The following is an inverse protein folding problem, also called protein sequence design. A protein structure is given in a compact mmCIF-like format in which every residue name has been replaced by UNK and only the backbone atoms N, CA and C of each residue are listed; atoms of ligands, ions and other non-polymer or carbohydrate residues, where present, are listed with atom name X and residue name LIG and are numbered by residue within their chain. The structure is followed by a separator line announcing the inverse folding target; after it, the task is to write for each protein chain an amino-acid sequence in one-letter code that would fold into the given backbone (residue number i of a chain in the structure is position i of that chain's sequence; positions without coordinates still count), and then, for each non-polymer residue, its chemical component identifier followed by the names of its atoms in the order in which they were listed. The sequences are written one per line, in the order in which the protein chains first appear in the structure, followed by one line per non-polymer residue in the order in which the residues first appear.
data_IF_191699797196
#
_entry.id   IF_191699797196
#
_cell.length_a   1.000
_cell.length_b   1.000
_cell.length_c   1.000
_cell.angle_alpha   90.00
_cell.angle_beta   90.00
_cell.angle_gamma   90.00
#
_symmetry.space_group_name_H-M   'P 1'
#
loop_
_entity.id
_entity.type
_entity.pdbx_description
1 polymer ?
#
# COMPACT_ATOMS: atom_id res chain seq x y z
N UNK A 1 2.05 -27.66 -2.84
CA UNK A 1 3.08 -28.03 -1.70
C UNK A 1 3.52 -27.30 -0.80
N UNK A 2 3.27 -27.59 0.68
CA UNK A 2 3.13 -26.43 2.02
C UNK A 2 4.45 -25.65 1.96
N UNK A 3 4.72 -24.50 2.73
CA UNK A 3 5.19 -24.48 4.17
C UNK A 3 5.31 -23.18 4.28
N UNK A 4 3.94 -22.69 5.45
CA UNK A 4 4.19 -21.60 6.43
C UNK A 4 5.69 -21.85 7.23
N UNK A 5 6.31 -20.81 7.28
CA UNK A 5 7.14 -20.90 9.30
C UNK A 5 6.87 -18.94 8.92
N UNK A 6 6.63 -19.17 10.41
CA UNK A 6 6.34 -18.63 11.58
C UNK A 6 7.74 -18.50 12.16
N UNK A 7 8.58 -18.26 12.58
CA UNK A 7 9.76 -18.07 13.92
C UNK A 7 10.13 -16.94 14.32
N UNK A 8 9.84 -16.21 15.10
CA UNK A 8 10.33 -15.50 16.13
C UNK A 8 11.39 -15.85 17.27
N UNK A 9 12.78 -16.25 17.02
CA UNK A 9 13.65 -16.50 17.95
C UNK A 9 14.25 -15.60 18.90
N UNK A 10 14.55 -15.87 20.47
CA UNK A 10 14.98 -14.76 21.59
C UNK A 10 16.28 -14.05 21.48
N UNK A 11 17.31 -13.45 21.44
CA UNK A 11 17.84 -12.73 21.45
C UNK A 11 18.49 -13.37 23.08
N UNK A 12 20.18 -13.17 23.53
CA UNK A 12 20.61 -13.16 24.55
C UNK A 12 20.13 -12.69 25.98
N UNK A 13 20.37 -13.63 26.84
CA UNK A 13 20.76 -12.77 28.22
C UNK A 13 22.44 -12.77 28.13
N UNK A 14 22.90 -11.31 28.86
CA UNK A 14 23.77 -10.82 28.81
C UNK A 14 23.68 -11.01 30.69
N UNK A 15 24.87 -11.94 31.64
CA UNK A 15 24.77 -12.43 32.89
C UNK A 15 25.97 -11.06 33.36
N UNK A 16 26.14 -10.73 34.40
CA UNK A 16 27.28 -9.51 35.24
C UNK A 16 27.37 -9.30 36.49
N UNK A 17 27.85 -9.06 37.16
CA UNK A 17 27.52 -9.27 38.53
C UNK A 17 27.61 -7.82 39.53
N UNK A 18 26.63 -8.06 40.48
CA UNK A 18 26.21 -7.26 41.73
C UNK A 18 27.41 -6.26 42.60
N UNK A 19 26.96 -4.98 42.96
CA UNK A 19 27.41 -4.88 44.30
C UNK A 19 26.31 -4.41 45.29
N UNK A 20 26.24 -4.63 46.46
CA UNK A 20 25.04 -4.23 47.90
C UNK A 20 26.12 -3.22 48.18
N UNK A 21 25.14 -2.14 48.74
CA UNK A 21 25.25 -1.30 49.87
C UNK A 21 23.59 -1.10 50.15
N UNK A 22 23.30 -1.21 51.30
CA UNK A 22 22.87 -0.96 52.24
C UNK A 22 23.36 0.68 52.72
N UNK A 23 22.20 1.31 53.08
CA UNK A 23 21.83 1.81 54.58
C UNK A 23 21.05 2.91 54.33
N UNK A 24 19.93 2.95 54.90
CA UNK A 24 19.09 3.82 56.11
C UNK A 24 18.67 5.38 55.39
N UNK A 25 17.76 5.70 55.07
CA UNK A 25 17.18 6.67 56.57
C UNK A 25 15.57 6.92 56.12
N UNK A 26 14.67 6.62 57.29
CA UNK A 26 13.52 6.81 57.35
C UNK A 26 13.27 8.66 57.14
N UNK A 27 12.15 8.93 57.15
CA UNK A 27 11.28 9.70 57.67
C UNK A 27 10.51 10.43 56.64
N UNK A 28 9.21 10.44 56.85
CA UNK A 28 8.09 11.71 56.88
C UNK A 28 7.37 12.03 55.54
N UNK A 29 5.96 11.59 55.24
CA UNK A 29 4.59 12.24 55.70
C UNK A 29 4.69 13.10 54.78
N UNK A 30 4.02 12.86 53.56
CA UNK A 30 2.37 14.14 53.60
C UNK A 30 1.69 13.14 52.84
N UNK A 31 0.20 13.13 52.99
CA UNK A 31 -0.81 12.94 52.14
C UNK A 31 -0.99 13.72 51.14
N UNK A 32 -0.85 13.03 49.77
CA UNK A 32 -1.62 13.82 48.81
C UNK A 32 -2.77 12.64 48.38
N UNK A 33 -3.87 13.65 48.26
CA UNK A 33 -5.03 12.97 48.13
C UNK A 33 -5.42 12.23 46.94
N UNK A 34 -5.30 11.48 46.53
CA UNK A 34 -5.70 10.99 45.15
C UNK A 34 -7.29 11.04 44.61
N UNK A 35 -6.82 12.51 43.99
CA UNK A 35 -7.96 12.51 43.07
C UNK A 35 -8.15 11.48 42.60
N UNK A 36 -8.80 10.55 42.20
CA UNK A 36 -9.76 9.50 41.36
C UNK A 36 -10.19 10.06 40.26
N UNK A 37 -9.77 11.09 39.62
CA UNK A 37 -10.48 11.06 38.11
C UNK A 37 -10.87 9.78 37.74
N UNK A 38 -12.10 9.35 37.87
CA UNK A 38 -12.72 8.37 37.09
C UNK A 38 -12.87 9.17 35.66
N UNK A 39 -11.95 8.45 34.86
CA UNK A 39 -12.30 8.48 33.43
C UNK A 39 -13.06 7.15 33.44
N UNK A 40 -14.53 7.31 33.22
CA UNK A 40 -15.30 6.70 32.91
C UNK A 40 -15.33 6.52 31.36
N UNK A 41 -14.40 6.29 30.68
CA UNK A 41 -14.65 5.84 29.27
C UNK A 41 -16.04 4.52 29.56
N UNK A 42 -17.09 5.17 29.04
CA UNK A 42 -17.77 3.95 28.90
C UNK A 42 -17.17 3.20 27.73
N UNK A 43 -16.93 2.14 28.31
CA UNK A 43 -16.33 1.20 27.40
C UNK A 43 -17.88 0.11 26.57
N UNK A 44 -18.42 1.11 25.88
CA UNK A 44 -19.34 0.46 24.83
C UNK A 44 -19.06 -0.45 24.42
N UNK A 45 -19.47 -1.35 24.18
CA UNK A 45 -18.89 -3.17 23.92
C UNK A 45 -18.75 -3.01 22.27
N UNK A 46 -17.49 -2.87 21.81
CA UNK A 46 -17.24 -3.21 20.01
C UNK A 46 -18.33 -3.66 19.76
N UNK A 47 -18.76 -3.42 18.42
CA UNK A 47 -19.77 -4.30 17.73
C UNK A 47 -19.77 -5.29 17.26
N UNK A 48 -20.47 -6.11 17.36
CA UNK A 48 -20.25 -7.72 16.95
C UNK A 48 -20.35 -7.58 15.17
N UNK A 49 -19.32 -7.32 14.48
CA UNK A 49 -18.89 -7.19 13.17
C UNK A 49 -19.91 -8.30 12.00
N UNK A 50 -19.91 -9.49 12.68
CA UNK A 50 -20.94 -10.81 12.16
C UNK A 50 -22.11 -9.93 12.01
N UNK A 51 -22.62 -9.60 13.48
CA UNK A 51 -24.20 -9.04 13.20
C UNK A 51 -24.67 -8.33 12.26
N UNK A 52 -23.53 -7.17 13.13
CA UNK A 52 -23.97 -5.73 11.85
C UNK A 52 -23.88 -5.74 10.22
N UNK A 53 -22.88 -6.99 9.36
CA UNK A 53 -22.77 -7.67 8.29
C UNK A 53 -24.65 -8.84 7.93
N UNK A 54 -24.80 -9.41 8.77
CA UNK A 54 -25.51 -10.27 8.99
C UNK A 54 -26.89 -9.56 9.23
N UNK A 55 -27.29 -8.60 9.49
CA UNK A 55 -28.11 -7.31 9.42
C UNK A 55 -28.09 -6.46 8.20
N UNK A 56 -26.97 -6.06 8.03
CA UNK A 56 -26.94 -5.67 6.33
C UNK A 56 -27.74 -6.60 5.00
N UNK A 57 -26.70 -7.62 5.56
CA UNK A 57 -27.70 -8.54 4.28
C UNK A 57 -28.97 -8.84 4.51
N UNK A 58 -29.48 -9.00 5.68
CA UNK A 58 -30.74 -9.13 5.73
C UNK A 58 -32.04 -8.17 4.90
N UNK A 59 -30.87 -6.50 5.02
CA UNK A 59 -31.61 -5.32 4.38
C UNK A 59 -31.90 -5.69 2.84
N UNK A 60 -30.51 -6.06 2.55
CA UNK A 60 -30.55 -6.40 0.80
C UNK A 60 -32.22 -7.57 0.31
N UNK A 61 -32.80 -8.04 0.88
CA UNK A 61 -34.42 -8.86 0.65
C UNK A 61 -34.13 -9.88 -0.14
N UNK A 62 -34.78 -9.63 -1.05
CA UNK A 62 -34.64 -10.40 -2.76
C UNK A 62 -33.16 -10.66 -3.54
N UNK A 63 -32.90 -9.59 -3.32
CA UNK A 63 -31.43 -9.00 -3.49
C UNK A 63 -30.40 -9.68 -3.66
N UNK A 64 -30.40 -11.31 -3.60
CA UNK A 64 -29.13 -12.01 -4.07
C UNK A 64 -27.78 -11.59 -4.11
N UNK A 65 -27.54 -10.80 -5.48
CA UNK A 65 -26.45 -10.30 -5.50
C UNK A 65 -25.55 -9.12 -4.74
N UNK A 66 -26.63 -8.44 -4.12
CA UNK A 66 -26.68 -7.51 -3.19
C UNK A 66 -25.81 -8.13 -1.97
N UNK A 67 -26.67 -9.20 -1.46
CA UNK A 67 -26.83 -10.15 -0.30
C UNK A 67 -25.28 -10.10 0.03
N UNK A 68 -24.81 -11.42 -1.23
CA UNK A 68 -23.13 -11.79 -1.15
C UNK A 68 -22.53 -10.83 -1.47
N UNK A 69 -22.58 -9.38 -2.24
CA UNK A 69 -21.59 -8.53 -2.17
C UNK A 69 -21.31 -8.02 -1.02
N UNK A 70 -22.63 -7.33 0.06
CA UNK A 70 -22.23 -6.84 1.55
C UNK A 70 -21.20 -7.35 2.11
N UNK A 71 -21.49 -9.11 2.12
CA UNK A 71 -21.01 -10.16 2.86
C UNK A 71 -19.46 -10.16 2.23
N UNK A 72 -19.47 -9.86 1.26
CA UNK A 72 -17.80 -10.06 0.70
C UNK A 72 -16.86 -8.66 0.85
N UNK A 73 -17.68 -8.13 0.77
CA UNK A 73 -17.01 -6.46 0.94
C UNK A 73 -16.91 -6.40 2.21
N UNK A 74 -17.52 -6.35 3.36
CA UNK A 74 -17.21 -6.61 4.71
C UNK A 74 -16.66 -7.74 5.27
N UNK A 75 -16.34 -8.68 4.73
CA UNK A 75 -16.25 -9.87 5.63
C UNK A 75 -14.57 -9.74 6.68
N UNK A 76 -14.01 -9.29 6.18
CA UNK A 76 -12.73 -8.92 6.98
C UNK A 76 -12.11 -7.38 7.14
N UNK A 77 -13.62 -6.47 7.58
CA UNK A 77 -13.39 -5.35 8.31
C UNK A 77 -13.26 -6.09 10.25
N UNK A 78 -12.51 -4.89 10.27
CA UNK A 78 -12.15 -5.21 12.15
C UNK A 78 -13.76 -4.70 12.61
N UNK A 79 -13.76 -5.49 13.94
CA UNK A 79 -14.85 -4.75 14.57
C UNK A 79 -14.70 -3.23 15.30
N UNK A 80 -13.51 -2.60 15.51
CA UNK A 80 -13.32 -1.36 15.58
C UNK A 80 -13.40 -0.38 14.81
N UNK A 81 -13.51 -0.76 13.46
CA UNK A 81 -13.68 -0.24 12.46
C UNK A 81 -14.86 0.02 11.76
N UNK A 82 -15.73 -0.75 12.48
CA UNK A 82 -17.22 -0.82 12.58
C UNK A 82 -17.71 0.25 13.26
N UNK A 83 -17.14 1.01 14.27
CA UNK A 83 -18.01 1.49 15.21
C UNK A 83 -18.89 2.87 14.65
N UNK A 84 -19.68 2.97 14.94
CA UNK A 84 -21.11 4.03 14.17
C UNK A 84 -21.42 3.50 13.12
N UNK A 85 -20.94 2.60 12.16
CA UNK A 85 -21.46 2.33 11.15
C UNK A 85 -22.87 1.81 11.45
N UNK A 86 -23.76 1.54 10.44
CA UNK A 86 -25.22 0.87 10.45
C UNK A 86 -25.36 -0.13 9.81
N UNK A 87 -25.97 -1.12 9.06
CA UNK A 87 -26.61 -2.04 8.62
C UNK A 87 -27.10 -1.86 7.37
N UNK A 88 -27.67 -0.57 7.29
CA UNK A 88 -28.37 -0.05 6.32
C UNK A 88 -27.47 1.05 5.23
N UNK A 89 -26.32 1.90 6.06
CA UNK A 89 -25.14 2.19 5.28
C UNK A 89 -24.26 1.54 5.02
N UNK A 90 -24.03 0.61 6.06
CA UNK A 90 -22.96 -1.03 5.12
C UNK A 90 -23.54 -0.88 3.94
N UNK A 91 -24.64 -1.59 3.34
CA UNK A 91 -25.37 -1.46 1.98
C UNK A 91 -25.65 -1.04 1.58
N UNK A 92 -25.95 0.37 1.41
CA UNK A 92 -25.34 1.57 0.55
C UNK A 92 -24.36 1.47 -0.08
N UNK A 93 -23.20 1.52 1.21
CA UNK A 93 -21.73 1.62 0.54
C UNK A 93 -21.00 0.88 -0.03
N UNK A 94 -21.70 -0.44 -0.02
CA UNK A 94 -21.43 -1.37 -0.89
C UNK A 94 -22.21 -1.59 -2.36
N UNK A 95 -23.43 -1.17 -2.74
CA UNK A 95 -23.71 -0.83 -3.78
C UNK A 95 -23.01 0.69 -4.26
N UNK A 96 -23.03 1.44 -3.35
CA UNK A 96 -22.55 2.63 -3.95
C UNK A 96 -20.62 2.13 -4.89
N UNK A 97 -20.35 1.51 -4.24
CA UNK A 97 -19.01 0.92 -4.87
C UNK A 97 -19.17 0.10 -6.13
N UNK A 98 -19.76 -1.12 -5.81
CA UNK A 98 -20.35 -1.55 -6.95
C UNK A 98 -20.96 -0.77 -8.44
N UNK A 99 -21.34 0.55 -7.91
CA UNK A 99 -21.83 1.51 -9.06
C UNK A 99 -20.97 1.88 -9.54
N UNK A 100 -19.88 2.92 -8.80
CA UNK A 100 -18.25 2.80 -9.75
C UNK A 100 -17.78 1.89 -10.39
N UNK A 101 -17.81 0.93 -9.66
CA UNK A 101 -17.11 -0.52 -10.97
C UNK A 101 -18.33 -0.61 -12.12
N UNK A 102 -19.55 0.00 -12.16
CA UNK A 102 -20.06 -0.78 -12.96
C UNK A 102 -19.53 -0.63 -14.72
N UNK A 103 -18.45 -0.08 -15.63
CA UNK A 103 -18.19 0.35 -16.28
C UNK A 103 -16.22 0.76 -16.14
N UNK A 104 -15.60 -0.63 -16.01
CA UNK A 104 -13.95 -0.38 -15.98
C UNK A 104 -13.77 -1.60 -16.78
N UNK A 105 -12.42 -1.19 -17.48
CA UNK A 105 -11.76 -2.05 -18.46
C UNK A 105 -10.55 -2.78 -17.36
N UNK A 106 -9.64 -3.65 -18.05
CA UNK A 106 -8.70 -3.79 -17.10
C UNK A 106 -7.35 -2.72 -17.25
N UNK A 107 -6.71 -2.24 -16.42
CA UNK A 107 -5.84 -1.56 -16.28
C UNK A 107 -6.33 -0.03 -16.25
N UNK A 108 -7.49 0.34 -16.12
CA UNK A 108 -8.36 1.25 -15.75
C UNK A 108 -8.53 1.36 -14.35
N UNK A 109 -8.35 2.58 -13.90
CA UNK A 109 -7.94 3.24 -12.20
C UNK A 109 -9.71 3.46 -12.04
N UNK A 110 -10.53 3.72 -11.64
CA UNK A 110 -12.22 4.19 -10.62
C UNK A 110 -11.23 4.62 -9.54
N UNK A 111 -11.64 6.02 -9.58
CA UNK A 111 -11.72 6.71 -8.38
C UNK A 111 -12.82 7.60 -7.96
N UNK A 112 -13.70 7.87 -6.94
CA UNK A 112 -13.91 8.80 -6.46
C UNK A 112 -14.17 9.16 -4.87
N UNK A 113 -13.95 10.69 -5.10
CA UNK A 113 -13.34 11.20 -3.44
C UNK A 113 -14.68 11.87 -3.04
N UNK A 114 -15.38 11.86 -2.07
CA UNK A 114 -17.17 12.30 -2.09
C UNK A 114 -16.79 12.59 -0.25
N UNK A 115 -17.83 13.05 -0.02
CA UNK A 115 -18.35 13.38 1.65
C UNK A 115 -18.67 12.07 2.40
N UNK A 116 -18.44 11.34 3.65
CA UNK A 116 -20.05 10.43 3.89
C UNK A 116 -20.77 11.61 4.29
N UNK A 117 -22.14 10.62 4.50
CA UNK A 117 -23.10 10.74 4.39
C UNK A 117 -23.87 11.49 5.86
N UNK A 118 -22.75 11.97 6.98
CA UNK A 118 -22.77 12.80 7.94
C UNK A 118 -21.96 14.02 7.22
N UNK A 119 -20.92 13.80 6.83
CA UNK A 119 -20.15 15.03 6.33
C UNK A 119 -19.08 15.39 6.61
N UNK A 120 -18.60 14.58 8.28
CA UNK A 120 -17.81 14.26 9.11
C UNK A 120 -16.47 14.40 8.14
N UNK A 121 -16.15 13.38 7.41
CA UNK A 121 -15.38 12.57 6.33
C UNK A 121 -15.15 12.96 5.43
N UNK A 122 -13.98 12.36 4.74
CA UNK A 122 -13.96 12.53 3.19
C UNK A 122 -13.57 11.14 3.06
N UNK A 123 -14.76 10.12 2.32
CA UNK A 123 -14.50 8.74 1.31
C UNK A 123 -14.02 9.21 0.24
N UNK A 124 -13.05 7.97 0.30
CA UNK A 124 -12.16 7.49 -0.77
C UNK A 124 -12.69 6.11 -1.43
N UNK A 125 -13.09 5.63 -3.05
CA UNK A 125 -13.35 4.65 -3.24
C UNK A 125 -12.84 4.43 -4.83
N UNK A 126 -12.20 3.23 -4.51
CA UNK A 126 -10.75 2.68 -5.42
C UNK A 126 -11.47 1.31 -6.17
N UNK A 127 -11.59 1.39 -7.37
CA UNK A 127 -11.63 0.07 -8.48
C UNK A 127 -10.60 0.04 -9.40
N UNK A 128 -9.29 -0.88 -8.83
CA UNK A 128 -8.36 -1.58 -9.94
C UNK A 128 -8.13 -2.73 -10.35
N UNK A 129 -7.36 -3.15 -10.93
CA UNK A 129 -6.91 -4.80 -10.79
C UNK A 129 -6.05 -4.92 -9.76
N UNK A 130 -6.12 -6.25 -9.26
CA UNK A 130 -5.43 -6.30 -8.32
C UNK A 130 -4.06 -6.65 -8.16
N UNK A 131 -3.04 -5.71 -6.88
CA UNK A 131 -1.62 -5.79 -7.38
C UNK A 131 -0.80 -5.84 -5.82
N UNK A 132 0.05 -5.89 -5.99
CA UNK A 132 0.53 -5.53 -4.85
C UNK A 132 0.99 -4.06 -3.68
N UNK A 133 1.12 -3.44 -3.12
CA UNK A 133 1.39 -2.46 -2.44
C UNK A 133 0.13 -1.03 -2.77
N UNK A 134 -1.34 -1.71 -3.21
CA UNK A 134 -1.67 -1.08 -3.36
C UNK A 134 -2.48 0.04 -2.02
N UNK A 135 -2.77 -0.86 -0.68
CA UNK A 135 -2.77 -0.42 0.24
C UNK A 135 -2.08 0.84 1.36
N UNK A 136 -0.88 -0.09 1.46
CA UNK A 136 0.66 0.83 1.99
C UNK A 136 0.61 2.24 1.08
N UNK A 137 0.79 2.14 -0.20
CA UNK A 137 0.90 3.07 -0.87
C UNK A 137 -0.40 4.29 -1.41
N UNK A 138 -1.28 3.88 -1.08
CA UNK A 138 -2.56 4.76 -0.28
C UNK A 138 -2.44 5.42 0.61
N UNK A 139 -2.38 4.66 1.71
CA UNK A 139 -2.32 4.48 3.07
C UNK A 139 -1.21 5.75 3.21
N UNK A 140 0.17 5.53 2.60
CA UNK A 140 1.25 6.43 2.54
C UNK A 140 1.05 8.11 2.37
N UNK A 141 0.37 7.77 1.25
CA UNK A 141 0.36 9.16 0.38
C UNK A 141 -0.62 10.14 1.47
N UNK A 142 -1.90 9.26 1.90
CA UNK A 142 -2.75 9.97 2.77
C UNK A 142 -1.99 10.74 4.38
N UNK A 143 -1.18 9.53 5.07
CA UNK A 143 -0.64 10.52 6.17
C UNK A 143 0.53 10.83 5.58
N UNK A 144 0.77 11.02 4.45
CA UNK A 144 2.17 12.80 4.14
C UNK A 144 1.63 13.44 3.78
N UNK A 145 0.31 13.43 3.00
CA UNK A 145 -0.94 14.97 3.55
C UNK A 145 -1.78 15.07 5.12
N UNK A 146 -0.78 14.52 6.19
CA UNK A 146 -1.34 14.85 7.31
C UNK A 146 -3.01 14.33 7.45
N UNK A 147 -3.60 13.38 6.57
CA UNK A 147 -4.62 12.58 7.10
C UNK A 147 -4.88 11.67 7.61
N UNK A 148 -5.65 11.38 8.93
CA UNK A 148 -5.76 10.31 9.25
C UNK A 148 -6.77 9.19 8.61
N UNK A 149 -6.31 8.18 8.81
CA UNK A 149 -7.57 6.70 8.13
C UNK A 149 -8.04 6.61 9.09
N UNK A 150 -9.54 6.90 8.77
CA UNK A 150 -10.33 6.34 10.36
C UNK A 150 -11.10 5.09 10.04
N UNK A 151 -11.31 4.28 8.46
CA UNK A 151 -11.73 3.16 8.08
C UNK A 151 -10.78 2.98 6.67
N UNK A 152 -10.62 1.65 6.95
CA UNK A 152 -10.15 0.73 5.33
C UNK A 152 -10.99 -0.26 4.82
N UNK A 153 -11.79 -0.65 3.94
CA UNK A 153 -12.19 -1.63 3.35
C UNK A 153 -11.60 -2.19 2.18
N UNK A 154 -10.83 -3.53 2.33
CA UNK A 154 -10.21 -3.47 1.31
C UNK A 154 -10.74 -5.31 0.76
N UNK A 155 -11.96 -5.50 0.12
CA UNK A 155 -12.09 -6.80 -0.58
C UNK A 155 -11.40 -6.92 -1.83
N UNK A 156 -10.48 -8.18 -2.04
CA UNK A 156 -10.45 -8.45 -3.99
C UNK A 156 -11.84 -9.17 -3.99
N UNK A 157 -12.14 -8.61 -4.92
CA UNK A 157 -13.27 -8.86 -5.98
C UNK A 157 -13.47 -10.00 -6.76
N UNK A 158 -13.57 -10.74 -7.34
CA UNK A 158 -13.61 -11.55 -8.51
C UNK A 158 -15.08 -11.25 -9.29
N UNK A 159 -14.62 -10.56 -10.61
CA UNK A 159 -15.95 -10.32 -11.51
C UNK A 159 -15.83 -10.72 -13.28
N UNK A 160 -16.90 -10.46 -13.64
CA UNK A 160 -16.38 -10.96 -14.64
C UNK A 160 -17.45 -9.66 -15.56
N UNK A 161 -16.57 -9.21 -16.70
CA UNK A 161 -16.32 -8.29 -17.47
C UNK A 161 -16.61 -8.69 -18.82
N UNK A 162 -17.75 -8.11 -19.32
CA UNK A 162 -17.88 -7.57 -20.99
C UNK A 162 -16.30 -6.94 -21.75
N UNK A 163 -16.22 -7.32 -23.46
CA UNK A 163 -14.84 -6.78 -23.52
C UNK A 163 -14.81 -5.40 -23.64
N UNK A 164 -15.42 -4.59 -23.77
CA UNK A 164 -15.93 -2.74 -23.27
C UNK A 164 -15.70 -2.41 -21.61
N UNK A 165 -15.77 -3.19 -20.79
CA UNK A 165 -15.48 -3.41 -19.10
C UNK A 165 -17.02 -3.57 -18.74
N UNK A 166 -17.76 -3.55 -19.09
CA UNK A 166 -19.31 -3.20 -18.55
C UNK A 166 -18.83 -4.44 -17.35
N UNK A 167 -19.66 -4.33 -16.27
CA UNK A 167 -19.52 -5.41 -15.00
C UNK A 167 -20.48 -6.46 -15.87
N UNK A 168 -20.66 -7.65 -15.67
CA UNK A 168 -21.45 -8.76 -15.72
C UNK A 168 -22.13 -9.42 -14.52
N UNK A 169 -21.00 -9.74 -14.03
CA UNK A 169 -21.56 -10.09 -12.45
C UNK A 169 -20.66 -10.06 -11.43
N UNK A 170 -20.61 -9.88 -10.15
CA UNK A 170 -19.94 -10.12 -9.06
C UNK A 170 -19.65 -11.48 -8.19
N UNK A 171 -18.59 -11.99 -8.89
CA UNK A 171 -18.61 -13.49 -8.62
C UNK A 171 -18.46 -13.35 -6.83
N UNK A 172 -19.29 -13.00 -6.23
CA UNK A 172 -18.71 -12.67 -4.30
C UNK A 172 -18.41 -13.81 -3.57
N UNK A 173 -18.98 -15.08 -4.39
CA UNK A 173 -18.38 -16.80 -3.76
C UNK A 173 -17.32 -17.17 -3.78
N UNK A 174 -16.73 -16.11 -4.99
CA UNK A 174 -15.61 -17.26 -5.27
C UNK A 174 -14.37 -16.24 -4.82
N UNK A 175 -13.11 -16.87 -4.26
CA UNK A 175 -12.18 -16.59 -3.69
C UNK A 175 -11.32 -16.08 -5.00
N UNK A 176 -9.87 -15.33 -4.86
CA UNK A 176 -9.68 -14.94 -5.88
C UNK A 176 -8.44 -16.12 -6.51
N UNK A 177 -8.03 -16.94 -5.08
CA UNK A 177 -7.55 -18.05 -5.87
C UNK A 177 -8.21 -18.96 -6.40
N UNK A 178 -9.20 -19.07 -6.50
CA UNK A 178 -10.31 -19.77 -7.22
C UNK A 178 -10.86 -19.40 -8.89
N UNK A 179 -10.92 -18.21 -8.88
CA UNK A 179 -11.44 -17.04 -10.09
C UNK A 179 -10.30 -18.20 -11.42
N UNK A 180 -11.22 -18.19 -12.28
CA UNK A 180 -11.39 -19.40 -13.65
C UNK A 180 -11.29 -18.44 -15.04
N UNK A 181 -10.89 -19.30 -16.09
CA UNK A 181 -9.56 -18.24 -17.14
C UNK A 181 -11.40 -17.26 -17.60
N UNK A 182 -11.41 -15.95 -17.39
CA UNK A 182 -11.94 -15.31 -17.70
C UNK A 182 -12.39 -14.40 -17.17
N UNK A 183 -12.14 -14.97 -15.64
CA UNK A 183 -12.72 -13.80 -14.35
C UNK A 183 -11.73 -12.93 -14.35
N UNK A 184 -11.64 -11.82 -13.31
CA UNK A 184 -11.11 -10.89 -12.83
C UNK A 184 -10.42 -10.48 -12.35
N UNK A 185 -9.76 -10.40 -11.27
CA UNK A 185 -9.48 -10.24 -9.70
C UNK A 185 -9.37 -8.55 -9.85
N UNK A 186 -10.33 -8.30 -8.97
CA UNK A 186 -10.29 -6.49 -8.76
C UNK A 186 -10.16 -5.88 -7.79
N UNK A 187 -9.49 -5.27 -7.09
CA UNK A 187 -9.16 -4.58 -5.69
C UNK A 187 -10.34 -2.88 -5.51
N UNK A 188 -11.03 -3.47 -4.56
CA UNK A 188 -11.58 -2.77 -4.78
C UNK A 188 -11.70 -1.80 -2.86
N UNK A 189 -11.14 -0.44 -2.83
CA UNK A 189 -10.97 0.27 -1.51
C UNK A 189 -11.50 1.44 -0.93
N UNK A 190 -12.28 1.34 -0.06
CA UNK A 190 -13.10 2.13 0.43
C UNK A 190 -11.97 2.83 1.69
N UNK A 191 -11.94 4.38 1.88
CA UNK A 191 -11.05 4.47 2.88
C UNK A 191 -11.80 5.85 3.37
N UNK A 192 -12.13 5.93 4.68
CA UNK A 192 -12.33 7.30 5.48
C UNK A 192 -11.77 7.77 6.23
N UNK A 193 -11.08 9.09 5.83
CA UNK A 193 -10.39 9.91 5.80
C UNK A 193 -10.53 11.62 7.07
N UNK A 194 -10.06 11.90 7.33
CA UNK A 194 -10.17 13.53 7.78
C UNK A 194 -10.45 14.28 6.98
N UNK A 195 -11.82 14.67 7.28
CA UNK A 195 -12.59 15.78 6.46
C UNK A 195 -11.49 16.94 5.26
N UNK A 196 -11.26 16.65 3.78
CA UNK A 196 -11.06 17.68 3.50
C UNK A 196 -11.95 18.75 2.74
N UNK A 197 -11.44 19.81 3.04
CA UNK A 197 -12.65 20.75 3.01
C UNK A 197 -12.32 21.56 1.48
N UNK A 198 -13.34 21.82 0.82
CA UNK A 198 -13.09 22.77 -0.77
C UNK A 198 -13.29 21.79 -1.78
N UNK A 199 -13.41 22.08 -2.58
CA UNK A 199 -13.35 21.05 -4.30
C UNK A 199 -11.54 20.94 -4.92
N UNK A 200 -11.18 22.06 -4.78
CA UNK A 200 -9.81 22.42 -5.26
C UNK A 200 -9.10 21.67 -4.07
N UNK A 201 -9.27 20.95 -2.93
CA UNK A 201 -8.43 20.24 -2.35
C UNK A 201 -8.41 18.77 -2.68
N UNK A 202 -9.62 18.42 -2.58
CA UNK A 202 -10.04 16.94 -2.74
C UNK A 202 -9.88 16.64 -4.60
N UNK A 203 -9.53 18.07 -5.37
CA UNK A 203 -9.57 17.68 -6.70
C UNK A 203 -7.94 17.06 -6.43
N UNK A 204 -7.13 17.71 -5.59
CA UNK A 204 -5.51 17.86 -5.58
C UNK A 204 -5.37 16.47 -4.48
N UNK A 205 -6.19 16.07 -3.63
CA UNK A 205 -6.23 14.78 -3.35
C UNK A 205 -6.39 13.69 -4.26
N UNK A 206 -7.77 13.50 -5.07
CA UNK A 206 -7.51 12.88 -6.25
C UNK A 206 -6.90 12.81 -7.24
N UNK A 207 -5.96 13.80 -8.06
CA UNK A 207 -4.60 13.55 -8.70
C UNK A 207 -3.30 12.96 -7.63
N UNK A 208 -3.36 13.40 -5.94
CA UNK A 208 -2.33 12.79 -5.76
C UNK A 208 -2.40 10.93 -5.40
N UNK A 209 -3.50 10.54 -5.30
CA UNK A 209 -4.45 9.15 -5.18
C UNK A 209 -4.00 8.47 -6.68
N UNK A 210 -4.64 9.35 -7.27
CA UNK A 210 -4.83 8.73 -9.23
C UNK A 210 -2.63 8.43 -9.41
N UNK A 211 -1.96 9.51 -8.84
CA UNK A 211 -0.83 9.68 -9.25
C UNK A 211 0.23 8.22 -8.35
N UNK A 212 0.15 8.21 -7.49
CA UNK A 212 0.77 7.06 -6.57
C UNK A 212 0.18 5.21 -7.13
N UNK A 213 -0.80 5.61 -7.21
CA UNK A 213 -1.57 4.46 -7.74
C UNK A 213 -1.39 3.77 -9.41
N UNK A 214 -0.88 5.08 -10.33
CA UNK A 214 -0.51 4.76 -11.79
C UNK A 214 1.45 4.37 -11.05
N UNK A 215 1.68 4.87 -10.31
CA UNK A 215 3.65 4.79 -9.79
C UNK A 215 3.32 2.81 -9.27
N UNK A 216 2.78 2.85 -8.44
CA UNK A 216 2.80 1.53 -8.23
C UNK A 216 2.64 0.18 -9.50
N UNK A 217 1.13 0.68 -9.99
CA UNK A 217 1.06 -0.23 -11.51
C UNK A 217 2.64 0.18 -12.42
N UNK A 218 2.84 0.89 -12.77
CA UNK A 218 4.20 1.19 -13.58
C UNK A 218 5.55 0.27 -12.79
N UNK A 219 5.47 0.57 -11.75
CA UNK A 219 6.58 -0.22 -11.17
C UNK A 219 6.20 -1.99 -11.09
N UNK A 220 5.33 -2.39 -10.71
CA UNK A 220 4.65 -3.78 -10.69
C UNK A 220 4.79 -4.71 -12.08
N UNK A 221 4.55 -3.76 -13.13
CA UNK A 221 4.28 -3.98 -14.62
C UNK A 221 5.67 -4.46 -15.17
N UNK A 222 6.65 -3.27 -15.01
CA UNK A 222 8.11 -3.50 -15.26
C UNK A 222 8.57 -4.22 -14.46
N UNK A 223 8.37 -4.65 -12.92
CA UNK A 223 9.75 -5.89 -11.82
C UNK A 223 10.08 -6.56 -12.76
N UNK A 224 9.50 -7.64 -13.89
CA UNK A 224 10.32 -8.43 -14.11
C UNK A 224 11.15 -7.87 -15.42
N UNK A 225 11.29 -6.58 -15.56
CA UNK A 225 11.88 -5.99 -16.72
C UNK A 225 13.47 -5.59 -15.89
N UNK A 226 13.04 -4.57 -15.10
CA UNK A 226 13.88 -4.05 -14.11
C UNK A 226 15.36 -4.94 -13.38
N UNK A 227 14.29 -6.73 -12.97
CA UNK A 227 15.23 -7.19 -12.71
C UNK A 227 16.33 -7.90 -13.41
N UNK A 228 15.44 -8.50 -14.69
CA UNK A 228 16.53 -8.53 -15.89
C UNK A 228 17.83 -7.44 -16.47
N UNK A 229 17.13 -6.13 -16.03
CA UNK A 229 18.20 -5.12 -16.52
C UNK A 229 19.58 -5.47 -14.72
N UNK A 230 19.18 -5.59 -13.92
CA UNK A 230 19.89 -5.73 -12.64
C UNK A 230 20.81 -7.08 -12.94
N UNK A 231 20.60 -7.81 -13.61
CA UNK A 231 21.26 -9.26 -13.90
C UNK A 231 22.02 -8.98 -14.97
N UNK A 232 21.59 -8.27 -16.30
CA UNK A 232 22.37 -7.85 -17.34
C UNK A 232 23.29 -7.50 -16.96
N UNK A 233 23.05 -5.76 -15.83
CA UNK A 233 24.32 -4.72 -15.70
C UNK A 233 25.58 -6.17 -15.07
N UNK A 234 25.00 -7.09 -13.69
CA UNK A 234 25.95 -7.70 -12.70
C UNK A 234 26.87 -8.61 -14.20
N UNK A 235 26.33 -9.30 -14.76
CA UNK A 235 26.94 -10.20 -16.42
C UNK A 235 27.60 -9.29 -17.24
N UNK A 236 27.46 -7.41 -17.43
CA UNK A 236 28.12 -6.99 -17.67
C UNK A 236 29.44 -6.42 -17.54
N UNK A 237 29.39 -6.18 -16.09
CA UNK A 237 30.56 -6.06 -14.71
C UNK A 237 30.97 -7.25 -15.21
N UNK A 238 30.89 -8.33 -14.50
CA UNK A 238 31.31 -9.55 -14.84
C UNK A 238 32.73 -10.01 -16.11
N UNK A 239 31.68 -9.68 -17.07
CA UNK A 239 32.38 -9.65 -18.65
C UNK A 239 33.64 -8.54 -18.94
N UNK A 240 33.49 -7.49 -18.65
CA UNK A 240 34.44 -6.27 -18.25
C UNK A 240 35.27 -6.16 -17.35
N UNK A 241 35.33 -6.67 -16.35
CA UNK A 241 36.27 -6.76 -15.05
C UNK A 241 37.44 -6.10 -15.07
N UNK A 242 38.31 -7.11 -16.27
CA UNK A 242 39.65 -6.37 -16.54
C UNK A 242 39.96 -5.30 -17.14
N UNK A 243 39.05 -4.52 -17.89
CA UNK A 243 39.39 -3.64 -18.28
C UNK A 243 38.75 -2.31 -17.77
N UNK A 244 37.87 -2.46 -16.50
CA UNK A 244 37.66 -1.44 -15.00
C UNK A 244 38.57 -1.20 -14.54
N UNK A 245 39.06 0.65 -14.09
CA UNK A 245 39.83 0.93 -13.27
C UNK A 245 39.40 1.03 -12.25
N UNK A 246 39.12 -0.07 -11.51
CA UNK A 246 38.53 -0.31 -9.97
C UNK A 246 38.80 -1.58 -9.58
N UNK A 247 39.21 -1.91 -7.75
CA UNK A 247 39.39 -2.87 -7.51
C UNK A 247 38.80 -4.21 -8.08
N UNK A 248 39.80 -5.72 -8.22
CA UNK A 248 38.48 -6.29 -8.63
C UNK A 248 37.70 -7.25 -7.92
N UNK A 249 37.81 -6.77 -6.47
CA UNK A 249 36.97 -7.12 -5.21
C UNK A 249 36.10 -6.22 -5.28
N UNK A 250 35.78 -4.78 -5.40
CA UNK A 250 35.11 -3.49 -5.74
C UNK A 250 33.53 -4.31 -6.72
N UNK A 251 34.16 -4.79 -7.81
CA UNK A 251 33.59 -5.45 -8.84
C UNK A 251 32.90 -6.72 -8.27
N UNK A 252 33.57 -7.73 -8.00
CA UNK A 252 32.90 -8.55 -7.09
C UNK A 252 32.04 -8.51 -6.08
N UNK A 253 32.13 -7.72 -5.40
CA UNK A 253 31.07 -6.93 -4.11
C UNK A 253 29.53 -6.68 -5.16
N UNK A 254 30.33 -5.68 -5.85
CA UNK A 254 28.97 -5.20 -6.97
C UNK A 254 28.23 -6.42 -7.34
N UNK A 255 28.92 -7.30 -7.95
CA UNK A 255 27.76 -8.28 -8.61
C UNK A 255 27.04 -9.27 -8.20
N UNK A 256 27.81 -9.31 -6.62
CA UNK A 256 27.05 -9.93 -5.92
C UNK A 256 25.87 -9.13 -4.78
N UNK A 257 25.91 -7.81 -5.00
CA UNK A 257 24.98 -7.01 -4.33
C UNK A 257 23.73 -6.81 -5.71
N UNK A 258 24.31 -7.11 -6.44
CA UNK A 258 22.99 -7.13 -7.89
C UNK A 258 22.18 -8.55 -7.55
N UNK A 259 22.97 -8.92 -7.65
CA UNK A 259 22.43 -10.42 -7.59
C UNK A 259 21.48 -10.76 -6.81
N UNK A 260 22.08 -10.08 -5.29
CA UNK A 260 21.18 -10.77 -4.25
C UNK A 260 19.88 -9.49 -3.81
N UNK A 261 20.22 -8.98 -4.68
CA UNK A 261 18.76 -7.69 -4.82
C UNK A 261 17.83 -7.99 -5.52
N UNK A 262 18.17 -8.90 -6.35
CA UNK A 262 16.95 -9.56 -7.22
C UNK A 262 16.70 -10.69 -7.00
N UNK A 263 17.43 -11.42 -6.01
CA UNK A 263 16.87 -12.75 -5.46
C UNK A 263 15.80 -12.37 -3.65
N UNK A 264 14.96 -11.56 -4.07
CA UNK A 264 13.65 -11.27 -3.66
C UNK A 264 14.03 -10.37 -1.89
N UNK A 265 15.68 -9.79 -2.15
CA UNK A 265 15.16 -9.13 -1.47
C UNK A 265 15.56 -7.69 -1.59
N UNK A 266 15.25 -7.24 -2.48
CA UNK A 266 14.39 -5.90 -2.69
C UNK A 266 13.57 -5.20 -3.42
N UNK A 267 12.50 -4.45 -3.57
CA UNK A 267 11.54 -4.26 -4.23
C UNK A 267 12.32 -3.17 -5.12
N UNK A 268 12.48 -3.38 -6.71
CA UNK A 268 12.54 -2.29 -7.77
C UNK A 268 11.79 -1.71 -7.84
N UNK A 269 11.58 -0.37 -7.68
CA UNK A 269 10.54 0.65 -7.60
C UNK A 269 10.89 1.75 -9.27
N UNK A 270 11.97 1.59 -9.83
CA UNK A 270 12.31 2.18 -11.19
C UNK A 270 13.77 2.06 -11.31
N UNK A 271 13.97 2.17 -12.82
CA UNK A 271 15.37 1.75 -13.19
C UNK A 271 15.06 3.04 -14.76
N UNK A 272 16.72 3.26 -15.06
CA UNK A 272 16.36 4.28 -16.20
C UNK A 272 18.31 4.13 -16.47
N UNK A 273 18.99 4.46 -17.73
CA UNK A 273 19.94 4.32 -18.04
C UNK A 273 20.22 6.28 -18.24
N UNK A 274 21.68 6.42 -18.15
CA UNK A 274 21.78 7.57 -18.15
C UNK A 274 23.53 7.99 -19.02
N UNK A 275 23.49 8.30 -19.59
CA UNK A 275 25.12 8.36 -20.23
C UNK A 275 25.87 9.74 -19.87
N UNK A 276 26.89 9.85 -19.53
CA UNK A 276 27.70 10.91 -19.07
C UNK A 276 27.90 11.75 -20.78
N UNK A 277 27.70 13.52 -20.65
CA UNK A 277 27.73 14.13 -21.87
C UNK A 277 28.86 15.34 -21.60
N UNK A 278 28.75 16.38 -22.25
CA UNK A 278 29.67 17.25 -21.71
C UNK A 278 30.81 17.09 -21.00
N UNK A 279 31.30 16.14 -21.93
CA UNK A 279 32.91 15.29 -21.09
C UNK A 279 32.93 15.11 -19.81
N UNK A 280 31.77 14.86 -19.85
CA UNK A 280 31.75 13.68 -18.53
C UNK A 280 31.11 15.11 -17.10
N UNK A 281 30.49 16.07 -17.49
CA UNK A 281 30.13 16.89 -16.82
C UNK A 281 28.63 17.21 -16.65
N UNK A 282 27.56 16.22 -17.43
CA UNK A 282 26.64 15.96 -16.75
C UNK A 282 26.00 14.36 -17.45
N UNK A 283 24.82 13.97 -16.65
CA UNK A 283 24.38 12.73 -16.93
C UNK A 283 22.57 13.46 -17.40
N UNK A 284 22.68 12.89 -18.70
CA UNK A 284 21.89 12.76 -19.93
C UNK A 284 20.60 11.39 -19.39
N UNK A 285 19.80 11.61 -19.32
CA UNK A 285 18.82 9.87 -19.53
C UNK A 285 18.91 9.44 -20.83
N UNK A 286 19.04 8.24 -20.85
CA UNK A 286 18.59 7.64 -22.14
C UNK A 286 17.47 7.37 -22.73
N UNK A 287 16.65 7.87 -23.40
CA UNK A 287 15.14 8.21 -23.71
C UNK A 287 14.81 6.64 -23.98
N UNK A 288 13.41 6.48 -23.52
CA UNK A 288 12.69 4.93 -23.45
C UNK A 288 13.89 4.32 -22.94
N UNK A 289 14.42 3.90 -21.89
CA UNK A 289 15.06 2.90 -20.83
C UNK A 289 14.52 3.37 -19.50
N UNK A 290 13.26 4.36 -19.20
CA UNK A 290 12.35 4.41 -17.88
C UNK A 290 11.65 3.43 -17.83
N UNK A 291 11.65 3.00 -16.59
CA UNK A 291 11.07 1.66 -16.04
C UNK A 291 10.17 2.00 -14.77
N UNK A 292 9.41 1.23 -14.61
CA UNK A 292 8.33 1.77 -13.13
C UNK A 292 8.48 3.14 -13.29
N UNK A 293 8.57 3.77 -11.63
CA UNK A 293 7.97 4.81 -11.41
C UNK A 293 8.77 5.99 -12.19
N UNK A 294 9.96 5.53 -13.22
CA UNK A 294 10.84 6.43 -14.05
C UNK A 294 10.31 6.27 -15.22
N UNK A 295 9.27 5.46 -15.96
CA UNK A 295 8.66 4.78 -17.36
C UNK A 295 8.86 6.69 -17.42
N UNK A 296 8.15 7.62 -17.83
CA UNK A 296 7.74 9.02 -18.30
C UNK A 296 9.15 9.57 -18.20
N UNK A 297 9.33 9.98 -19.76
CA UNK A 297 10.79 10.06 -20.03
C UNK A 297 10.92 12.08 -19.84
N UNK A 298 10.70 12.54 -18.24
CA UNK A 298 10.93 13.72 -18.51
C UNK A 298 12.01 14.26 -17.64
N UNK A 299 13.30 13.15 -18.00
CA UNK A 299 14.13 13.83 -16.90
C UNK A 299 15.11 14.99 -17.42
N UNK A 300 15.42 15.84 -16.35
CA UNK A 300 16.33 16.91 -17.14
C UNK A 300 17.58 16.42 -16.84
N UNK A 301 18.42 16.81 -17.53
CA UNK A 301 19.66 16.58 -17.69
C UNK A 301 20.58 17.11 -16.18
N UNK A 302 21.05 16.53 -15.31
CA UNK A 302 21.68 16.74 -14.41
C UNK A 302 23.21 16.93 -14.34
N UNK A 303 23.42 18.04 -13.83
CA UNK A 303 25.05 17.95 -13.57
C UNK A 303 25.83 17.90 -12.30
N UNK A 304 26.82 16.63 -12.67
CA UNK A 304 27.26 16.34 -11.37
C UNK A 304 28.14 17.35 -10.73
N UNK A 305 28.20 18.35 -10.87
CA UNK A 305 28.52 19.46 -10.06
C UNK A 305 27.82 19.58 -8.69
N UNK A 306 26.24 19.37 -8.92
CA UNK A 306 24.87 19.51 -7.93
C UNK A 306 25.42 18.12 -7.08
N UNK A 307 25.43 16.85 -7.79
CA UNK A 307 25.68 15.79 -6.44
C UNK A 307 26.82 15.79 -5.54
N UNK A 308 26.19 15.14 -4.94
CA UNK A 308 27.04 14.78 -3.60
C UNK A 308 28.29 14.44 -3.73
N UNK A 309 29.33 14.62 -3.20
CA UNK A 309 30.38 13.68 -3.58
C UNK A 309 30.73 12.12 -3.41
N UNK A 310 30.15 11.67 -2.98
CA UNK A 310 30.05 10.24 -2.87
C UNK A 310 28.82 9.50 -4.00
N UNK A 311 28.32 10.86 -4.77
CA UNK A 311 27.79 10.20 -6.28
C UNK A 311 28.23 10.57 -7.31
N UNK A 312 29.18 11.60 -6.83
CA UNK A 312 30.42 11.56 -7.92
C UNK A 312 31.45 10.74 -8.11
N UNK A 313 31.81 9.77 -7.09
CA UNK A 313 32.58 9.23 -6.94
C UNK A 313 32.47 7.43 -7.56
#
# INVERSE_FOLDING_TARGET
MERAVTGVGPGPKGTGPGRDVADDLDEDLDSVEDHDTEDTELDEPLPDAERLVTEAVALAGEDLDAARLVRRYWRFAPDEDLVGLTPGGMLADAQAHRELAEQRVPGELKLRVGDSADGDLTILEIVTDDMPFLVDTVTAALVTRGLSVHLLVHPLVVVRREPLGRLVEVCADVEPDDAIAGDLVESWMRLAVDRVHGEAERDQLRRDVQRVLTDVREAVEDWPRMRSQALAIADELAGNAAALPVPDRDITDSIELLRWLVDEHFTFLGYREYKLVDRGRELAAVLGTGLGILRQDQANPRMLTTMTPEAQA
#
